data_IF_677519911303
#
_entry.id   IF_677519911303
#
_cell.length_a   1.000
_cell.length_b   1.000
_cell.length_c   1.000
_cell.angle_alpha   90.00
_cell.angle_beta   90.00
_cell.angle_gamma   90.00
#
_symmetry.space_group_name_H-M   'P 1'
#
loop_
_entity.id
_entity.type
_entity.pdbx_description
1 polymer ?
#
# COMPACT_ATOMS: atom_id res chain seq x y z
N UNK A 1 29.79 -43.16 20.40
CA UNK A 1 28.92 -41.86 20.98
C UNK A 1 28.97 -40.46 19.96
N UNK A 2 27.63 -40.30 18.88
CA UNK A 2 27.79 -39.55 17.86
C UNK A 2 27.25 -37.99 18.79
N UNK A 3 28.14 -36.62 18.48
CA UNK A 3 28.27 -36.03 20.05
C UNK A 3 27.03 -34.89 19.70
N UNK A 4 25.88 -35.09 20.78
CA UNK A 4 24.57 -34.28 20.45
C UNK A 4 24.47 -32.47 20.52
N UNK A 5 26.08 -31.94 20.35
CA UNK A 5 26.24 -30.39 20.32
C UNK A 5 25.93 -30.00 18.64
N UNK A 6 25.77 -30.65 17.80
CA UNK A 6 25.07 -30.22 16.60
C UNK A 6 23.66 -29.51 16.80
N UNK A 7 22.76 -30.75 17.56
CA UNK A 7 21.69 -30.30 17.65
C UNK A 7 21.00 -29.42 18.69
N UNK A 8 22.60 -29.22 19.72
CA UNK A 8 22.29 -27.81 21.11
C UNK A 8 22.62 -26.58 19.86
N UNK A 9 23.40 -26.74 18.57
CA UNK A 9 23.33 -25.78 17.94
C UNK A 9 22.41 -25.44 17.20
N UNK A 10 21.57 -26.04 16.62
CA UNK A 10 20.38 -25.98 16.01
C UNK A 10 18.79 -25.45 16.91
N UNK A 11 18.85 -25.85 18.03
CA UNK A 11 18.07 -25.15 18.93
C UNK A 11 18.47 -24.02 19.43
N UNK A 12 19.58 -23.20 19.37
CA UNK A 12 20.33 -21.74 19.63
C UNK A 12 19.82 -20.89 18.67
N UNK A 13 20.08 -21.87 17.08
CA UNK A 13 19.69 -21.26 16.23
C UNK A 13 17.61 -20.52 15.91
N UNK A 14 17.56 -22.07 16.55
CA UNK A 14 15.61 -22.57 16.07
C UNK A 14 14.99 -21.52 17.57
N UNK A 15 15.47 -21.03 18.58
CA UNK A 15 14.68 -21.07 19.22
C UNK A 15 14.72 -19.46 19.80
N UNK A 16 14.93 -17.92 18.84
CA UNK A 16 14.67 -16.75 19.54
C UNK A 16 16.28 -16.37 19.58
N UNK A 17 16.03 -15.24 18.73
CA UNK A 17 17.01 -14.19 19.09
C UNK A 17 18.42 -14.10 18.90
N UNK A 18 19.40 -12.93 18.41
CA UNK A 18 19.20 -12.28 17.91
C UNK A 18 20.35 -11.42 17.18
N UNK A 19 20.75 -10.00 15.89
CA UNK A 19 20.28 -8.96 16.65
C UNK A 19 19.33 -8.26 15.36
N UNK A 20 17.95 -7.49 15.65
CA UNK A 20 17.58 -6.53 15.69
C UNK A 20 17.39 -5.61 16.26
N UNK A 21 19.05 -5.14 16.80
CA UNK A 21 19.33 -3.78 17.41
C UNK A 21 19.01 -2.88 16.16
N UNK A 22 18.60 -1.06 16.15
CA UNK A 22 18.35 -0.31 15.89
C UNK A 22 17.96 -0.13 14.33
N UNK A 23 16.87 -0.30 13.95
CA UNK A 23 16.45 0.26 12.94
C UNK A 23 14.50 0.29 13.26
N UNK A 24 14.09 0.96 14.14
CA UNK A 24 12.94 1.54 14.82
C UNK A 24 11.86 2.13 13.25
N UNK A 25 10.83 1.66 12.96
CA UNK A 25 10.35 2.76 12.09
C UNK A 25 9.42 2.04 10.64
N UNK A 26 10.42 1.77 9.64
CA UNK A 26 9.84 1.79 7.98
C UNK A 26 10.43 0.30 7.66
N UNK A 27 11.66 -0.46 7.94
CA UNK A 27 12.42 -1.17 7.25
C UNK A 27 11.56 -2.41 7.49
N UNK A 28 10.95 -2.74 8.57
CA UNK A 28 10.19 -4.11 9.02
C UNK A 28 8.61 -4.13 8.16
N UNK A 29 8.37 -2.74 7.62
CA UNK A 29 6.90 -2.41 7.18
C UNK A 29 6.63 -2.51 5.30
N UNK A 30 8.29 -2.34 5.27
CA UNK A 30 8.71 -2.76 3.43
C UNK A 30 9.45 -3.88 3.23
N UNK A 31 9.56 -4.85 4.09
CA UNK A 31 10.15 -6.41 3.93
C UNK A 31 9.49 -6.61 2.60
N UNK A 32 10.17 -6.92 1.19
CA UNK A 32 9.85 -7.46 -0.15
C UNK A 32 8.41 -8.67 -0.09
N UNK A 33 8.22 -8.67 0.92
CA UNK A 33 7.13 -10.05 1.47
C UNK A 33 5.73 -9.47 1.81
N UNK A 34 5.82 -8.08 2.45
CA UNK A 34 4.66 -7.84 2.34
C UNK A 34 4.30 -6.39 1.65
N UNK A 35 3.52 -6.35 0.74
CA UNK A 35 2.49 -5.32 0.05
C UNK A 35 2.06 -4.97 1.17
N UNK A 36 1.92 -4.60 2.47
CA UNK A 36 1.12 -4.39 3.82
C UNK A 36 1.78 -3.10 4.49
N UNK A 37 2.21 -2.82 4.36
CA UNK A 37 2.98 -1.61 5.21
C UNK A 37 1.99 -0.07 5.26
N UNK A 38 1.31 0.37 4.19
CA UNK A 38 0.24 1.16 4.66
C UNK A 38 -0.86 0.66 4.65
N UNK A 39 -1.25 -0.26 4.44
CA UNK A 39 -2.67 -0.19 5.24
C UNK A 39 -2.54 -1.20 6.60
N UNK A 40 -1.74 -1.33 7.20
CA UNK A 40 -1.82 -1.35 8.57
C UNK A 40 -1.95 -0.84 9.78
N UNK A 41 -2.41 1.20 9.06
CA UNK A 41 -2.40 1.96 9.87
C UNK A 41 -3.53 2.36 10.16
N UNK A 42 -4.96 1.87 9.53
CA UNK A 42 -6.37 2.40 9.65
C UNK A 42 -7.08 1.08 10.66
N UNK A 43 -5.83 0.31 11.39
CA UNK A 43 -6.51 -0.11 12.59
C UNK A 43 -6.13 -0.11 13.92
N UNK A 44 -5.81 1.26 13.83
CA UNK A 44 -5.76 1.58 15.40
C UNK A 44 -6.42 1.81 16.77
N UNK A 45 -7.56 1.72 15.77
CA UNK A 45 -9.06 2.45 16.90
C UNK A 45 -9.32 0.57 17.79
N UNK A 46 -9.40 0.94 19.19
CA UNK A 46 -9.80 -0.02 20.22
C UNK A 46 -10.19 -1.27 19.87
N UNK A 47 -11.46 -1.42 18.52
CA UNK A 47 -12.38 -2.32 18.66
C UNK A 47 -11.21 -3.59 17.53
N UNK A 48 -10.42 -3.16 17.18
CA UNK A 48 -9.41 -3.60 16.06
C UNK A 48 -8.54 -5.02 17.02
N UNK A 49 -8.33 -4.44 18.34
CA UNK A 49 -7.72 -5.61 19.36
C UNK A 49 -8.30 -6.78 18.82
N UNK A 50 -9.87 -6.50 19.41
CA UNK A 50 -10.13 -7.65 19.62
C UNK A 50 -10.02 -9.24 18.19
N UNK A 51 -10.06 -8.05 17.22
CA UNK A 51 -9.66 -8.93 15.55
C UNK A 51 -8.51 -9.92 15.89
N UNK A 52 -7.37 -8.98 16.60
CA UNK A 52 -6.13 -10.07 16.42
C UNK A 52 -5.97 -10.76 17.26
N UNK A 53 -7.08 -11.06 18.47
CA UNK A 53 -7.06 -11.98 19.59
C UNK A 53 -7.70 -13.54 18.94
N UNK A 54 -8.68 -13.21 17.99
CA UNK A 54 -9.37 -14.43 17.00
C UNK A 54 -8.65 -15.07 16.14
N UNK A 55 -7.91 -14.59 15.29
CA UNK A 55 -7.09 -14.69 14.42
C UNK A 55 -5.61 -14.71 14.09
N UNK A 56 -5.13 -16.16 14.80
CA UNK A 56 -3.89 -16.57 15.38
C UNK A 56 -2.82 -16.34 13.64
N UNK A 57 -2.10 -15.75 13.99
CA UNK A 57 -0.86 -15.97 13.18
C UNK A 57 -0.27 -15.81 11.52
N UNK A 58 -1.21 -16.33 10.80
CA UNK A 58 -1.05 -17.00 9.39
C UNK A 58 -1.75 -16.07 8.48
N UNK A 59 -2.40 -15.65 9.02
CA UNK A 59 -3.41 -14.65 7.69
C UNK A 59 -2.77 -13.50 7.56
N UNK A 60 -2.33 -13.24 6.66
CA UNK A 60 -2.08 -12.36 5.74
C UNK A 60 -3.20 -11.35 5.17
N UNK A 61 -3.85 -10.22 6.18
CA UNK A 61 -4.84 -9.68 5.65
C UNK A 61 -4.21 -8.58 4.55
N UNK A 62 -4.76 -9.34 2.95
CA UNK A 62 -4.10 -7.99 1.84
C UNK A 62 -5.78 -8.33 2.14
N UNK A 63 -6.77 -7.07 1.58
CA UNK A 63 -7.84 -7.53 0.67
C UNK A 63 -9.05 -8.15 0.59
N UNK A 64 -9.20 -8.41 1.89
CA UNK A 64 -10.47 -9.20 2.23
C UNK A 64 -10.70 -10.92 2.00
N UNK A 65 -11.29 -11.46 2.97
CA UNK A 65 -11.24 -13.00 3.90
C UNK A 65 -9.78 -13.87 2.97
N UNK A 66 -9.44 -14.38 4.05
CA UNK A 66 -7.96 -14.96 4.11
C UNK A 66 -7.57 -15.93 3.08
N UNK A 67 -8.22 -16.27 1.75
CA UNK A 67 -8.03 -16.87 0.59
C UNK A 67 -7.73 -16.75 -0.50
N UNK A 68 -9.29 -15.94 -0.75
CA UNK A 68 -9.38 -15.16 -2.06
C UNK A 68 -8.91 -13.71 -2.04
N UNK A 69 -8.47 -13.28 -1.60
CA UNK A 69 -7.51 -11.83 -1.85
C UNK A 69 -6.35 -11.87 -2.48
N UNK A 70 -5.50 -13.22 -1.99
CA UNK A 70 -4.21 -13.43 -2.20
C UNK A 70 -4.33 -13.85 -3.65
N UNK A 71 -5.45 -14.62 -4.07
CA UNK A 71 -5.77 -15.11 -5.45
C UNK A 71 -6.00 -14.28 -6.41
N UNK A 72 -6.80 -13.42 -5.88
CA UNK A 72 -7.10 -12.42 -7.01
C UNK A 72 -6.14 -11.09 -7.32
N UNK A 73 -5.54 -10.90 -6.06
CA UNK A 73 -3.93 -9.72 -6.03
C UNK A 73 -3.39 -10.09 -7.10
N UNK A 74 -3.33 -12.05 -7.06
CA UNK A 74 -2.03 -12.44 -7.79
C UNK A 74 -2.65 -12.28 -9.76
N UNK A 75 -3.96 -12.39 -9.56
CA UNK A 75 -4.54 -12.61 -11.06
C UNK A 75 -4.66 -11.13 -11.42
N UNK A 76 -4.77 -10.35 -10.27
CA UNK A 76 -4.56 -8.65 -11.18
C UNK A 76 -3.36 -8.09 -11.65
N UNK A 77 -2.02 -8.65 -10.66
CA UNK A 77 -0.84 -8.66 -10.97
C UNK A 77 -0.19 -9.13 -12.69
N UNK A 78 -1.04 -10.40 -12.59
CA UNK A 78 -0.55 -11.26 -14.23
C UNK A 78 -1.09 -10.13 -15.17
N UNK A 79 -2.53 -9.96 -14.68
CA UNK A 79 -3.53 -8.55 -16.29
C UNK A 79 -2.52 -7.62 -16.59
N UNK A 80 -2.22 -6.73 -14.76
CA UNK A 80 -1.28 -5.47 -15.43
C UNK A 80 -0.24 -5.75 -15.88
N UNK A 81 0.48 -6.90 -15.84
CA UNK A 81 1.92 -7.39 -16.74
C UNK A 81 1.54 -7.77 -18.02
N UNK A 82 0.50 -8.59 -17.81
CA UNK A 82 0.07 -8.45 -19.51
C UNK A 82 -0.30 -7.10 -20.36
N UNK A 83 -0.67 -6.66 -20.16
CA UNK A 83 -1.24 -4.98 -20.47
C UNK A 83 0.64 -4.04 -20.89
N UNK A 84 1.40 -4.49 -19.76
CA UNK A 84 2.62 -3.97 -20.19
C UNK A 84 3.37 -5.03 -20.93
N UNK A 85 2.71 -5.47 -21.46
CA UNK A 85 3.98 -6.58 -22.47
C UNK A 85 5.09 -6.13 -23.21
N UNK A 86 4.74 -4.36 -24.15
CA UNK A 86 5.40 -4.26 -24.94
C UNK A 86 6.57 -3.19 -24.06
N UNK A 87 6.61 -3.07 -22.80
CA UNK A 87 7.47 -2.69 -21.71
C UNK A 87 8.67 -3.68 -21.23
N UNK A 88 9.68 -3.73 -21.81
CA UNK A 88 11.19 -4.92 -21.50
C UNK A 88 11.46 -4.53 -19.77
N UNK A 89 11.31 -3.47 -19.80
CA UNK A 89 11.79 -3.24 -18.36
C UNK A 89 10.92 -3.31 -16.93
N UNK A 90 9.33 -3.40 -17.51
CA UNK A 90 8.46 -3.19 -16.69
C UNK A 90 8.36 -4.84 -15.86
N UNK A 91 8.33 -4.85 -13.87
CA UNK A 91 8.03 -5.83 -13.55
C UNK A 91 9.33 -6.53 -13.19
N UNK A 92 10.27 -6.10 -13.95
CA UNK A 92 12.01 -6.52 -13.83
C UNK A 92 12.83 -6.12 -12.57
N UNK A 93 12.71 -4.86 -11.86
CA UNK A 93 12.88 -4.63 -10.58
C UNK A 93 12.08 -4.46 -9.85
N UNK A 94 12.01 -4.65 -8.32
CA UNK A 94 11.36 -3.98 -7.32
C UNK A 94 11.59 -2.65 -7.18
N UNK A 95 10.70 -1.64 -6.72
CA UNK A 95 10.66 -0.52 -6.52
C UNK A 95 11.19 -0.30 -5.54
N UNK A 96 12.33 0.99 -5.62
CA UNK A 96 13.54 0.98 -3.72
C UNK A 96 12.39 1.02 -2.84
N UNK A 97 12.37 1.20 -1.52
CA UNK A 97 11.32 1.09 -0.48
C UNK A 97 10.61 2.85 -0.45
N UNK A 98 12.15 3.36 0.05
CA UNK A 98 11.75 5.03 0.31
C UNK A 98 10.88 5.70 -1.00
N UNK A 99 11.33 5.73 -2.41
CA UNK A 99 11.04 6.01 -3.26
C UNK A 99 9.46 5.67 -3.65
N UNK A 100 8.93 4.53 -3.40
CA UNK A 100 7.47 3.55 -3.37
C UNK A 100 6.61 4.43 -2.38
N UNK A 101 7.58 4.79 -0.91
CA UNK A 101 6.56 5.36 -0.01
C UNK A 101 6.69 6.43 -0.87
N UNK A 102 7.42 7.41 -0.82
CA UNK A 102 7.20 8.65 -1.47
C UNK A 102 6.23 9.06 -2.53
N UNK A 103 5.83 7.72 -3.24
CA UNK A 103 4.61 7.75 -4.43
C UNK A 103 3.70 7.49 -3.91
N UNK A 104 3.60 6.83 -2.95
CA UNK A 104 2.21 6.29 -2.23
C UNK A 104 1.55 7.25 -1.29
N UNK A 105 2.82 8.38 -0.40
CA UNK A 105 2.46 10.16 -0.16
C UNK A 105 1.93 10.70 -1.17
N UNK A 106 2.60 10.86 -2.50
CA UNK A 106 1.84 11.58 -3.41
C UNK A 106 0.12 11.05 -4.31
N UNK A 107 0.42 9.95 -3.74
CA UNK A 107 -1.32 8.92 -4.11
C UNK A 107 -2.33 9.66 -3.64
N UNK A 108 -1.57 8.99 -1.99
CA UNK A 108 -2.77 10.04 -0.94
C UNK A 108 -2.50 11.69 -1.32
N UNK A 109 -2.25 12.53 -1.60
CA UNK A 109 -2.47 13.38 -1.39
C UNK A 109 -3.27 14.07 -3.02
N UNK A 110 -3.09 13.20 -4.19
CA UNK A 110 -3.45 13.65 -4.82
C UNK A 110 -5.31 12.78 -5.07
N UNK A 111 -5.25 12.03 -4.40
CA UNK A 111 -6.55 11.51 -4.10
C UNK A 111 -7.54 12.29 -3.38
N UNK A 112 -7.17 12.87 -2.21
CA UNK A 112 -7.30 13.52 -1.58
C UNK A 112 -8.03 15.34 -2.05
N UNK A 113 -6.88 15.76 -2.66
CA UNK A 113 -6.99 16.82 -3.78
C UNK A 113 -8.35 16.97 -4.79
N UNK A 114 -8.66 15.04 -5.39
CA UNK A 114 -9.06 15.06 -6.73
C UNK A 114 -10.32 15.57 -6.73
N UNK A 115 -11.24 16.13 -5.56
CA UNK A 115 -12.50 16.75 -5.61
C UNK A 115 -12.46 18.63 -5.95
N UNK A 116 -11.28 18.71 -6.53
CA UNK A 116 -10.64 20.30 -6.29
C UNK A 116 -10.55 21.60 -5.25
N UNK A 117 -10.51 20.85 -4.27
CA UNK A 117 -10.45 21.12 -2.91
C UNK A 117 -9.82 20.78 -1.82
N UNK A 118 -8.24 20.96 -0.95
CA UNK A 118 -8.02 20.85 0.25
C UNK A 118 -7.88 21.58 1.14
N UNK A 119 -8.75 21.56 2.37
CA UNK A 119 -9.18 22.36 3.35
C UNK A 119 -8.15 22.46 4.28
N UNK A 120 -8.09 23.29 4.91
CA UNK A 120 -6.72 23.24 6.35
C UNK A 120 -6.79 22.04 7.85
N UNK A 121 -8.14 21.59 7.60
CA UNK A 121 -8.27 20.95 7.90
C UNK A 121 -7.73 19.41 7.51
N UNK A 122 -8.33 18.83 6.20
CA UNK A 122 -7.44 17.65 5.50
C UNK A 122 -6.08 17.73 5.68
N UNK A 123 -5.82 18.81 5.37
CA UNK A 123 -4.68 19.04 5.24
C UNK A 123 -3.93 18.30 6.87
N UNK A 124 -3.99 19.02 7.80
CA UNK A 124 -3.86 18.73 9.08
C UNK A 124 -3.97 17.30 9.37
N UNK A 125 -5.30 16.87 8.56
CA UNK A 125 -5.15 14.89 9.28
C UNK A 125 -4.28 14.54 8.56
N UNK A 126 -4.08 14.96 6.97
CA UNK A 126 -2.70 14.11 6.74
C UNK A 126 -1.55 14.41 7.14
N UNK A 127 -1.33 15.62 7.77
CA UNK A 127 -0.09 15.25 8.51
C UNK A 127 -0.38 14.73 10.01
N UNK A 128 -1.47 14.77 10.85
CA UNK A 128 -0.91 14.24 11.63
C UNK A 128 -1.65 12.53 11.71
N UNK A 129 -1.85 11.94 10.44
CA UNK A 129 -1.67 10.71 10.78
C UNK A 129 -0.46 10.56 9.58
N UNK A 130 0.35 11.02 9.39
CA UNK A 130 1.88 10.85 8.93
C UNK A 130 2.88 11.04 10.12
N UNK A 131 2.28 11.50 10.91
CA UNK A 131 3.34 11.65 12.01
C UNK A 131 2.84 10.75 13.00
N UNK A 132 1.49 10.16 13.03
CA UNK A 132 1.50 8.93 13.96
C UNK A 132 1.78 7.65 13.12
N UNK A 133 2.54 7.66 12.13
CA UNK A 133 3.10 6.30 11.83
C UNK A 133 4.71 6.92 11.70
N UNK A 134 5.02 7.60 12.96
CA UNK A 134 6.52 7.73 12.43
C UNK A 134 7.53 7.47 11.35
N UNK A 135 6.52 8.38 10.07
CA UNK A 135 7.05 8.59 8.65
C UNK A 135 7.91 10.02 9.45
N UNK A 136 9.29 10.31 9.32
CA UNK A 136 9.72 11.36 10.09
C UNK A 136 9.90 12.67 9.14
N UNK A 137 10.42 13.83 9.22
CA UNK A 137 10.40 14.76 8.48
C UNK A 137 9.97 15.00 7.14
N UNK A 138 10.83 13.91 6.53
CA UNK A 138 10.91 13.88 5.26
C UNK A 138 9.68 13.14 5.05
N UNK A 139 8.81 12.49 5.18
CA UNK A 139 7.29 12.81 4.93
C UNK A 139 6.13 13.94 4.74
N UNK A 140 6.85 14.64 5.83
CA UNK A 140 6.06 16.09 5.47
C UNK A 140 6.48 16.71 4.49
N UNK A 141 7.51 16.85 4.38
CA UNK A 141 8.32 17.74 2.99
C UNK A 141 7.57 16.95 1.82
N UNK A 142 7.54 15.48 1.57
CA UNK A 142 6.72 14.97 0.77
C UNK A 142 5.46 15.45 0.29
N UNK A 143 4.64 15.53 1.22
CA UNK A 143 2.87 15.97 1.36
C UNK A 143 3.34 17.40 0.77
N UNK A 144 3.89 18.28 1.77
CA UNK A 144 4.25 19.73 0.87
C UNK A 144 4.35 19.90 -0.44
N UNK A 145 5.47 18.99 -1.20
CA UNK A 145 5.61 19.02 -2.31
C UNK A 145 4.65 18.26 -3.58
N UNK A 146 3.66 17.07 -2.69
CA UNK A 146 2.66 16.73 -3.45
C UNK A 146 1.58 17.68 -3.86
N UNK A 147 1.29 18.27 -2.25
CA UNK A 147 0.26 19.73 -2.39
C UNK A 147 0.84 20.66 -2.85
N UNK A 148 1.71 21.03 -3.78
CA UNK A 148 2.43 22.36 -4.80
C UNK A 148 2.01 22.05 -5.91
N UNK A 149 1.70 20.71 -6.28
CA UNK A 149 1.98 20.25 -7.59
C UNK A 149 0.29 20.40 -8.34
N UNK A 150 0.52 20.33 -9.27
CA UNK A 150 -0.92 20.36 -10.23
C UNK A 150 -1.51 18.78 -9.87
N UNK A 151 -2.58 18.85 -9.51
CA UNK A 151 -3.58 17.21 -10.06
C UNK A 151 -3.33 16.70 -11.20
N UNK A 152 -2.25 16.33 -11.17
CA UNK A 152 -1.81 15.03 -12.63
C UNK A 152 -1.76 13.42 -12.35
N UNK A 153 -2.31 12.57 -12.55
CA UNK A 153 -2.41 11.09 -12.63
C UNK A 153 -0.74 10.69 -13.05
N UNK A 154 -0.14 11.10 -14.20
CA UNK A 154 1.02 10.71 -14.94
C UNK A 154 2.21 11.07 -14.50
N UNK A 155 2.26 12.42 -13.43
CA UNK A 155 3.45 12.27 -12.80
C UNK A 155 3.92 11.35 -11.82
N UNK A 156 2.95 10.40 -11.25
CA UNK A 156 2.72 9.34 -10.51
C UNK A 156 3.32 8.18 -11.53
N UNK A 157 2.70 7.88 -12.19
CA UNK A 157 2.46 6.65 -13.53
C UNK A 157 3.76 6.14 -14.05
N UNK A 158 4.42 7.65 -14.75
CA UNK A 158 5.47 7.75 -14.93
C UNK A 158 6.58 7.04 -14.44
N UNK A 159 7.20 7.13 -13.48
CA UNK A 159 8.47 6.28 -12.71
C UNK A 159 7.37 4.82 -11.67
N UNK A 160 6.73 4.65 -11.90
CA UNK A 160 5.94 3.02 -11.55
C UNK A 160 6.73 1.82 -12.62
N UNK A 161 7.07 1.08 -11.87
CA UNK A 161 7.67 0.28 -13.27
C UNK A 161 7.58 -1.84 -12.57
N UNK A 162 6.40 -1.83 -12.16
CA UNK A 162 6.07 -3.04 -11.63
C UNK A 162 5.02 -2.65 -11.03
N UNK A 163 3.75 -3.92 -11.59
CA UNK A 163 2.79 -4.47 -11.08
C UNK A 163 1.91 -4.38 -9.79
N UNK A 164 3.61 -4.45 -8.97
CA UNK A 164 3.14 -4.56 -7.34
C UNK A 164 2.76 -3.00 -6.93
N UNK A 165 3.55 -1.92 -7.53
CA UNK A 165 3.34 -0.89 -6.98
C UNK A 165 2.00 0.08 -7.90
N UNK A 166 2.14 -0.11 -9.07
CA UNK A 166 1.03 0.02 -9.83
C UNK A 166 -0.44 -0.75 -9.36
N UNK A 167 -0.78 -1.42 -8.76
CA UNK A 167 -1.89 -1.61 -8.00
C UNK A 167 -2.18 -1.00 -7.00
N UNK A 168 -0.92 -1.24 -5.78
CA UNK A 168 -0.72 -0.64 -4.46
C UNK A 168 -1.17 1.08 -4.85
N UNK A 169 -1.06 1.81 -5.81
CA UNK A 169 -1.24 3.52 -6.34
C UNK A 169 -2.54 3.17 -6.14
N UNK A 170 -3.13 2.29 -7.18
CA UNK A 170 -4.28 2.31 -7.29
C UNK A 170 -5.45 2.33 -6.32
N UNK A 171 -5.18 0.52 -5.52
CA UNK A 171 -5.97 0.55 -4.68
C UNK A 171 -6.24 1.41 -3.67
N UNK A 172 -4.54 2.24 -3.26
CA UNK A 172 -5.14 3.46 -1.90
C UNK A 172 -5.30 4.43 -2.39
N UNK A 173 -5.41 5.09 -3.86
CA UNK A 173 -6.35 6.16 -4.01
C UNK A 173 -7.63 6.14 -3.84
N UNK A 174 -8.01 4.56 -4.39
CA UNK A 174 -9.54 4.23 -4.16
C UNK A 174 -10.22 3.85 -3.10
N UNK A 175 -9.36 3.47 -1.83
CA UNK A 175 -9.40 3.73 -0.09
C UNK A 175 -9.81 5.09 0.17
N UNK A 176 -8.50 6.17 -0.50
CA UNK A 176 -8.97 7.59 -0.28
C UNK A 176 -10.36 8.19 -0.68
N UNK A 177 -10.78 8.08 -1.93
CA UNK A 177 -11.84 8.93 -2.24
C UNK A 177 -13.13 8.17 -2.22
N UNK A 178 -13.91 8.84 -1.66
CA UNK A 178 -15.32 8.43 -1.52
C UNK A 178 -16.08 8.86 -3.06
N UNK A 179 -16.36 8.24 -3.95
CA UNK A 179 -16.68 8.44 -5.56
C UNK A 179 -18.19 9.17 -5.30
N UNK A 180 -18.07 10.31 -4.84
CA UNK A 180 -19.10 10.89 -4.58
C UNK A 180 -19.64 12.35 -6.07
N UNK A 181 -18.22 12.69 -6.36
CA UNK A 181 -18.35 13.54 -7.34
C UNK A 181 -17.69 13.42 -8.47
N UNK A 182 -17.87 13.68 -9.89
CA UNK A 182 -17.15 13.69 -10.98
C UNK A 182 -15.97 13.67 -11.16
N UNK A 183 -15.28 14.92 -10.53
CA UNK A 183 -14.15 15.07 -10.40
C UNK A 183 -13.01 14.24 -10.30
N UNK A 184 -13.60 13.65 -8.68
CA UNK A 184 -12.88 11.85 -7.93
C UNK A 184 -12.99 10.76 -9.31
N UNK A 185 -13.86 10.45 -10.01
CA UNK A 185 -14.12 9.27 -10.63
C UNK A 185 -13.14 9.85 -12.07
N UNK A 186 -13.05 11.10 -12.79
CA UNK A 186 -12.28 11.28 -13.61
C UNK A 186 -10.46 11.09 -13.57
N UNK A 187 -10.24 11.55 -11.98
CA UNK A 187 -9.11 11.14 -11.22
C UNK A 187 -8.64 9.83 -11.56
N UNK A 188 -9.28 9.07 -11.15
CA UNK A 188 -9.26 7.48 -11.01
C UNK A 188 -9.07 6.90 -12.07
N UNK A 189 -10.32 7.47 -12.95
CA UNK A 189 -10.48 7.10 -14.32
C UNK A 189 -8.61 7.15 -14.90
N UNK A 190 -8.49 8.59 -15.24
CA UNK A 190 -7.09 8.90 -15.91
C UNK A 190 -5.60 8.22 -14.74
N UNK A 191 -5.69 7.82 -13.24
CA UNK A 191 -4.93 7.56 -12.73
C UNK A 191 -4.64 6.02 -13.54
N UNK A 192 -6.07 5.17 -13.10
CA UNK A 192 -6.46 3.84 -14.27
C UNK A 192 -5.17 3.43 -15.55
N UNK A 193 -5.92 4.79 -16.20
CA UNK A 193 -5.43 4.92 -17.55
C UNK A 193 -3.51 4.61 -17.37
N UNK A 194 -3.25 5.62 -16.84
CA UNK A 194 -1.75 6.76 -16.77
C UNK A 194 -1.47 4.97 -16.29
N UNK A 195 -1.56 4.40 -15.26
CA UNK A 195 -0.87 2.59 -14.75
C UNK A 195 -1.43 1.82 -15.45
N UNK A 196 -1.86 2.21 -16.59
CA UNK A 196 -2.29 0.42 -17.92
C UNK A 196 -3.03 -0.33 -16.69
N UNK A 197 -3.78 -0.40 -16.53
CA UNK A 197 -4.64 -0.95 -14.89
C UNK A 197 -5.89 -1.12 -16.08
N UNK A 198 -5.62 -2.95 -16.30
CA UNK A 198 -7.05 -3.29 -17.36
C UNK A 198 -8.37 -3.16 -16.72
N UNK A 199 -9.44 -2.89 -16.79
CA UNK A 199 -10.88 -2.85 -16.96
C UNK A 199 -10.79 -3.65 -15.95
N UNK A 200 -10.98 -4.91 -16.13
CA UNK A 200 -11.57 -6.07 -15.10
C UNK A 200 -10.47 -5.88 -13.69
N UNK A 201 -9.64 -5.77 -14.12
CA UNK A 201 -8.55 -5.68 -12.41
C UNK A 201 -9.23 -4.17 -11.78
N UNK A 202 -9.68 -3.25 -12.79
CA UNK A 202 -10.27 -1.38 -12.16
C UNK A 202 -11.51 -1.82 -11.23
N UNK A 203 -12.57 -2.59 -12.02
CA UNK A 203 -13.99 -2.83 -11.48
C UNK A 203 -13.44 -3.95 -10.19
N UNK A 204 -12.89 -4.62 -10.36
CA UNK A 204 -12.45 -5.93 -8.87
C UNK A 204 -12.16 -4.90 -8.15
N UNK A 205 -11.24 -4.11 -8.19
CA UNK A 205 -10.84 -3.13 -7.01
C UNK A 205 -11.83 -1.98 -6.16
N UNK A 206 -12.20 -1.41 -7.30
CA UNK A 206 -13.14 -0.64 -6.46
C UNK A 206 -14.77 -0.96 -6.17
N UNK A 207 -14.52 -2.56 -6.52
CA UNK A 207 -15.88 -3.19 -5.51
C UNK A 207 -15.29 -4.27 -4.58
N UNK A 208 -14.27 -4.26 -4.50
CA UNK A 208 -13.64 -4.63 -2.95
C UNK A 208 -13.56 -3.55 -2.00
N UNK A 209 -12.93 -2.22 -2.57
CA UNK A 209 -12.68 -1.41 -1.81
C UNK A 209 -14.38 -0.68 -1.21
N UNK A 210 -15.26 -0.94 -1.80
CA UNK A 210 -16.69 -0.46 -1.41
C UNK A 210 -17.04 -1.43 -0.74
N UNK A 211 -17.14 -2.74 -0.85
CA UNK A 211 -17.25 -3.56 0.29
C UNK A 211 -17.04 -3.22 1.69
N UNK A 212 -15.23 -2.74 1.49
CA UNK A 212 -14.63 -2.74 2.66
C UNK A 212 -15.09 -1.08 3.51
N UNK A 213 -15.63 -0.33 2.62
CA UNK A 213 -15.49 0.81 3.52
C UNK A 213 -17.43 0.97 4.14
N UNK A 214 -18.18 -0.48 3.30
CA UNK A 214 -19.17 -0.72 3.66
C UNK A 214 -19.29 -1.77 5.47
N UNK A 215 -18.42 -2.38 5.28
CA UNK A 215 -18.64 -3.17 6.80
C UNK A 215 -17.90 -2.33 7.40
N UNK A 216 -17.11 -1.16 7.70
CA UNK A 216 -16.62 -0.39 8.51
C UNK A 216 -17.42 1.16 8.70
N UNK A 217 -18.47 0.97 7.79
CA UNK A 217 -19.56 2.22 8.71
C UNK A 217 -20.47 1.77 9.79
#
# INVERSE_FOLDING_TARGET
MKSNWMQQIQTLIGQKAGAMGGAEGIGKLLAPTALGGLVGVLLANKSSRKLVGKFGKNALIVGGSAAVGAVLWNKYKQRVKETHQGEPQFGLQATPVDLRAKRLVQALVFAAKSDGHIDADEQRAIDHSLAQLQVGEEAQSWVQEALDQPLNPELIARSVQNEDEALEVYYLSCLVIDVDHFMERGYLDALAQALKIPADVKQGIESDVNEKKRELA
#
